data_IF_608249678862
#
_entry.id   IF_608249678862
#
_cell.length_a   1.000
_cell.length_b   1.000
_cell.length_c   1.000
_cell.angle_alpha   90.00
_cell.angle_beta   90.00
_cell.angle_gamma   90.00
#
_symmetry.space_group_name_H-M   'P 1'
#
loop_
_entity.id
_entity.type
_entity.pdbx_description
1 polymer ?
#
# COMPACT_ATOMS: atom_id res chain seq x y z
N UNK A 1 -53.11 -28.95 20.19
CA UNK A 1 -52.23 -28.74 20.85
C UNK A 1 -50.75 -28.99 20.56
N UNK A 2 -50.66 -30.64 20.88
CA UNK A 2 -48.91 -30.47 20.66
C UNK A 2 -48.55 -30.05 19.18
N UNK A 3 -49.23 -29.99 18.50
CA UNK A 3 -48.52 -30.30 16.79
C UNK A 3 -48.76 -28.46 16.44
N UNK A 4 -49.15 -27.11 17.35
CA UNK A 4 -48.66 -26.19 16.86
C UNK A 4 -47.34 -25.60 17.73
N UNK A 5 -47.26 -26.48 18.93
CA UNK A 5 -46.05 -25.83 19.61
C UNK A 5 -44.98 -26.28 19.15
N UNK A 6 -45.03 -27.55 18.63
CA UNK A 6 -43.84 -28.13 17.58
C UNK A 6 -43.49 -27.34 16.56
N UNK A 7 -44.71 -26.78 15.92
CA UNK A 7 -44.55 -25.85 14.82
C UNK A 7 -43.86 -24.59 14.85
N UNK A 8 -43.80 -23.82 15.90
CA UNK A 8 -43.33 -22.84 16.45
C UNK A 8 -41.85 -22.86 17.04
N UNK A 9 -41.61 -24.23 17.91
CA UNK A 9 -40.52 -24.52 18.32
C UNK A 9 -39.44 -24.51 17.04
N UNK A 10 -40.25 -25.26 15.79
CA UNK A 10 -39.05 -25.54 14.97
C UNK A 10 -38.73 -24.09 14.23
N UNK A 11 -39.88 -23.28 13.87
CA UNK A 11 -39.89 -22.41 12.86
C UNK A 11 -38.53 -21.36 14.08
N UNK A 12 -38.77 -21.42 15.21
CA UNK A 12 -37.65 -20.45 16.18
C UNK A 12 -36.61 -21.17 15.79
N UNK A 13 -36.33 -22.52 15.81
CA UNK A 13 -35.17 -22.66 16.06
C UNK A 13 -34.21 -22.23 13.87
N UNK A 14 -34.81 -22.91 13.34
CA UNK A 14 -34.85 -21.70 11.66
C UNK A 14 -34.28 -20.54 11.36
N UNK A 15 -35.37 -19.61 12.60
CA UNK A 15 -34.76 -18.59 12.67
C UNK A 15 -33.99 -18.10 13.49
N UNK A 16 -33.34 -18.48 14.01
CA UNK A 16 -31.83 -18.70 14.94
C UNK A 16 -31.05 -18.91 13.92
N UNK A 17 -31.14 -19.95 13.55
CA UNK A 17 -29.96 -20.48 12.55
C UNK A 17 -29.86 -19.79 11.33
N UNK A 18 -31.09 -19.11 10.76
CA UNK A 18 -30.95 -18.47 9.93
C UNK A 18 -30.03 -16.97 10.60
N UNK A 19 -30.66 -16.36 11.27
CA UNK A 19 -29.76 -15.63 11.85
C UNK A 19 -28.53 -15.41 11.92
N UNK A 20 -28.35 -16.51 12.60
CA UNK A 20 -26.45 -16.73 12.86
C UNK A 20 -26.06 -17.23 11.86
N UNK A 21 -26.20 -17.60 10.71
CA UNK A 21 -25.67 -17.97 9.26
C UNK A 21 -25.81 -16.51 8.82
N UNK A 22 -26.78 -15.52 8.69
CA UNK A 22 -26.78 -14.17 8.36
C UNK A 22 -25.66 -13.44 9.15
N UNK A 23 -25.29 -13.57 10.09
CA UNK A 23 -24.17 -12.80 11.16
C UNK A 23 -22.88 -13.12 10.99
N UNK A 24 -23.10 -14.36 10.38
CA UNK A 24 -21.71 -14.99 10.09
C UNK A 24 -21.31 -14.35 8.78
N UNK A 25 -21.75 -14.52 7.74
CA UNK A 25 -21.73 -14.15 6.96
C UNK A 25 -21.65 -12.48 6.25
N UNK A 26 -21.99 -12.01 7.17
CA UNK A 26 -22.54 -9.96 7.31
C UNK A 26 -20.47 -9.94 8.15
N UNK A 27 -20.38 -10.73 8.62
CA UNK A 27 -19.13 -10.57 9.64
C UNK A 27 -17.81 -10.62 9.13
N UNK A 28 -17.99 -11.75 8.17
CA UNK A 28 -16.81 -12.26 7.31
C UNK A 28 -16.76 -10.88 6.28
N UNK A 29 -17.69 -10.98 5.49
CA UNK A 29 -17.91 -10.03 4.40
C UNK A 29 -17.14 -8.45 5.02
N UNK A 30 -18.13 -8.16 5.87
CA UNK A 30 -17.19 -6.86 6.23
C UNK A 30 -15.42 -6.95 6.79
N UNK A 31 -15.33 -8.23 7.46
CA UNK A 31 -14.27 -8.19 7.77
C UNK A 31 -13.09 -8.34 6.57
N UNK A 32 -13.16 -9.13 5.79
CA UNK A 32 -12.79 -9.12 4.29
C UNK A 32 -12.88 -7.88 3.34
N UNK A 33 -13.49 -7.11 3.34
CA UNK A 33 -14.23 -5.76 2.89
C UNK A 33 -13.18 -4.94 3.65
N UNK A 34 -12.97 -4.67 4.69
CA UNK A 34 -12.14 -3.86 5.68
C UNK A 34 -10.47 -4.42 5.55
N UNK A 35 -10.28 -5.67 5.66
CA UNK A 35 -9.17 -6.21 5.17
C UNK A 35 -8.16 -5.39 4.28
N UNK A 36 -8.87 -5.66 3.17
CA UNK A 36 -8.91 -6.08 1.67
C UNK A 36 -8.68 -3.82 1.20
N UNK A 37 -9.54 -3.65 1.79
CA UNK A 37 -9.42 -1.80 1.33
C UNK A 37 -8.28 -1.39 2.05
N UNK A 38 -7.98 -1.68 3.89
CA UNK A 38 -6.84 -1.23 4.23
C UNK A 38 -5.71 -1.72 3.95
N UNK A 39 -5.16 -3.20 3.41
CA UNK A 39 -4.02 -3.34 3.01
C UNK A 39 -3.83 -2.78 1.54
N UNK A 40 -4.81 -2.58 0.84
CA UNK A 40 -4.77 -1.42 -0.67
C UNK A 40 -4.23 -0.33 -0.22
N UNK A 41 -5.26 0.41 0.47
CA UNK A 41 -4.79 1.33 1.13
C UNK A 41 -3.04 1.88 1.12
N UNK A 42 -3.04 0.95 2.14
CA UNK A 42 -1.29 1.04 3.12
C UNK A 42 -0.97 0.92 1.57
N UNK A 43 -0.77 -0.15 1.14
CA UNK A 43 0.25 -0.39 -0.06
C UNK A 43 0.27 0.24 -1.19
N UNK A 44 -0.79 1.12 -1.49
CA UNK A 44 -0.45 1.96 -3.07
C UNK A 44 0.25 3.56 -1.89
N UNK A 45 -0.55 3.58 -0.34
CA UNK A 45 0.39 4.80 -0.05
C UNK A 45 2.05 4.99 0.34
N UNK A 46 2.33 3.42 0.41
CA UNK A 46 3.83 3.29 0.81
C UNK A 46 4.28 3.45 -0.56
N UNK A 47 3.67 2.70 -1.67
CA UNK A 47 4.60 2.40 -2.93
C UNK A 47 5.03 3.82 -3.48
N UNK A 48 3.86 4.29 -3.44
CA UNK A 48 3.82 6.13 -4.39
C UNK A 48 4.55 7.06 -3.20
N UNK A 49 4.76 6.72 -2.07
CA UNK A 49 5.83 7.55 -1.17
C UNK A 49 7.38 7.10 -1.23
N UNK A 50 7.35 5.58 -1.53
CA UNK A 50 8.54 5.60 -2.08
C UNK A 50 9.02 5.52 -3.52
N UNK A 51 8.19 5.35 -3.96
CA UNK A 51 8.60 5.74 -5.33
C UNK A 51 8.82 7.30 -5.80
N UNK A 52 7.84 7.82 -5.41
CA UNK A 52 8.33 9.56 -5.22
C UNK A 52 10.05 9.66 -4.60
N UNK A 53 9.97 9.53 -3.58
CA UNK A 53 11.30 9.21 -2.83
C UNK A 53 12.29 9.58 -3.80
N UNK A 54 12.55 7.81 -4.50
CA UNK A 54 13.37 7.60 -5.07
C UNK A 54 13.44 8.15 -6.73
N UNK A 55 12.36 8.55 -7.21
CA UNK A 55 12.24 9.48 -8.33
C UNK A 55 13.29 10.42 -8.27
N UNK A 56 12.57 10.96 -6.95
CA UNK A 56 13.36 12.56 -6.67
C UNK A 56 14.67 12.83 -6.66
N UNK A 57 15.04 11.37 -5.62
CA UNK A 57 16.75 11.30 -5.97
C UNK A 57 17.25 10.84 -7.15
N UNK A 58 16.65 9.74 -7.88
CA UNK A 58 17.49 9.68 -9.18
C UNK A 58 17.11 10.80 -10.57
N UNK A 59 16.11 11.70 -10.32
CA UNK A 59 16.05 13.01 -10.68
C UNK A 59 17.34 13.82 -10.89
N UNK A 60 17.08 14.10 -9.33
CA UNK A 60 18.43 15.01 -8.80
C UNK A 60 20.05 14.39 -9.47
N UNK A 61 20.18 13.39 -9.42
CA UNK A 61 21.25 12.65 -9.90
C UNK A 61 21.41 12.87 -11.32
N UNK A 62 20.30 12.82 -12.05
CA UNK A 62 20.43 13.23 -13.36
C UNK A 62 20.70 14.17 -13.57
N UNK A 63 20.01 15.42 -13.15
CA UNK A 63 20.62 16.11 -13.54
C UNK A 63 21.56 17.21 -13.13
N UNK A 64 22.22 16.69 -11.77
CA UNK A 64 23.74 17.00 -11.59
C UNK A 64 24.59 16.08 -13.03
N UNK A 65 24.05 15.23 -13.40
CA UNK A 65 25.27 14.38 -14.23
C UNK A 65 24.85 15.14 -15.49
N UNK A 66 24.06 16.00 -16.10
CA UNK A 66 23.69 16.69 -17.10
C UNK A 66 24.29 17.88 -17.08
N UNK A 67 24.38 18.57 -16.07
CA UNK A 67 24.74 20.14 -15.46
C UNK A 67 26.63 19.74 -15.69
N UNK A 68 27.02 18.63 -15.10
CA UNK A 68 28.81 18.34 -15.30
C UNK A 68 28.95 18.41 -17.02
N UNK A 69 28.30 17.36 -17.37
CA UNK A 69 28.50 17.27 -19.37
C UNK A 69 28.73 18.98 -19.56
N UNK A 70 27.37 19.45 -19.09
CA UNK A 70 27.46 20.65 -19.96
C UNK A 70 28.55 21.94 -19.22
N UNK A 71 29.61 21.65 -18.24
CA UNK A 71 30.30 21.90 -18.15
C UNK A 71 30.14 23.36 -17.07
N UNK A 72 28.72 23.15 -16.27
CA UNK A 72 28.14 24.26 -15.68
C UNK A 72 27.93 24.01 -13.96
N UNK A 73 29.24 22.36 -13.90
CA UNK A 73 29.48 22.21 -12.44
C UNK A 73 30.61 21.49 -12.58
N UNK A 74 31.49 21.41 -11.86
CA UNK A 74 32.64 19.94 -11.86
C UNK A 74 32.21 19.07 -10.82
N UNK A 75 32.93 17.95 -11.19
CA UNK A 75 32.33 16.59 -10.84
C UNK A 75 32.18 16.54 -8.77
N UNK A 76 33.24 17.57 -8.22
CA UNK A 76 33.57 17.40 -7.23
C UNK A 76 31.88 18.09 -6.35
N UNK A 77 31.93 19.34 -6.95
CA UNK A 77 30.59 19.85 -5.83
C UNK A 77 29.12 19.11 -6.54
N UNK A 78 29.09 18.60 -7.85
CA UNK A 78 27.74 17.28 -7.86
C UNK A 78 28.07 16.34 -6.95
N UNK A 79 29.14 15.35 -6.90
CA UNK A 79 29.21 14.44 -5.98
C UNK A 79 28.89 14.71 -4.24
N UNK A 80 29.47 16.21 -3.89
CA UNK A 80 29.19 16.60 -2.54
C UNK A 80 28.10 16.43 -2.09
N UNK A 81 26.85 17.39 -3.14
CA UNK A 81 25.80 17.67 -3.06
C UNK A 81 24.75 16.17 -3.17
N UNK A 82 25.32 15.56 -4.03
CA UNK A 82 24.74 14.15 -4.01
C UNK A 82 24.94 13.22 -2.36
N UNK A 83 25.69 13.54 -1.73
CA UNK A 83 26.38 13.24 -0.53
C UNK A 83 27.64 11.43 -1.38
N UNK A 84 28.03 11.80 -1.94
CA UNK A 84 29.14 10.77 -2.68
C UNK A 84 30.24 10.96 -3.23
N UNK A 85 31.43 10.29 -2.90
CA UNK A 85 32.72 10.13 -3.56
C UNK A 85 32.80 10.60 -4.90
N UNK A 86 33.67 11.88 -5.16
CA UNK A 86 33.87 11.98 -6.34
C UNK A 86 34.35 10.95 -7.60
N UNK A 87 34.93 9.84 -7.22
CA UNK A 87 35.47 8.72 -8.25
C UNK A 87 33.76 7.78 -8.26
N UNK A 88 32.48 8.12 -7.43
CA UNK A 88 31.49 6.89 -7.52
C UNK A 88 31.03 8.10 -8.59
N UNK A 89 30.86 9.49 -8.77
CA UNK A 89 30.33 10.49 -9.44
C UNK A 89 30.78 10.27 -10.86
N UNK A 90 31.88 10.04 -11.00
CA UNK A 90 32.40 9.80 -12.05
C UNK A 90 32.74 8.59 -12.71
N UNK A 91 32.51 7.23 -11.58
CA UNK A 91 31.50 6.41 -12.98
C UNK A 91 30.51 6.49 -12.97
N UNK A 92 29.84 7.31 -13.17
CA UNK A 92 28.07 7.63 -13.52
C UNK A 92 28.38 8.32 -15.00
N UNK A 93 29.01 9.37 -15.08
CA UNK A 93 29.38 10.20 -15.83
C UNK A 93 29.63 9.46 -17.79
#
# INVERSE_FOLDING_TARGET
>A
MFSEQRRREEQALLAHDYALETARAEGIEKGLERGLERGRAEGIEQGLERGKVEGREEGKLFAFLDMVRQNLLTPEVASQQLGMTVAEFEALL
#
